data_IF_664673756969
#
_entry.id   IF_664673756969
#
_cell.length_a   1.000
_cell.length_b   1.000
_cell.length_c   1.000
_cell.angle_alpha   90.00
_cell.angle_beta   90.00
_cell.angle_gamma   90.00
#
_symmetry.space_group_name_H-M   'P 1'
#
loop_
_entity.id
_entity.type
_entity.pdbx_description
1 polymer ?
#
# COMPACT_ATOMS: atom_id res chain seq x y z
N UNK A 1 16.50 11.68 -13.84
CA UNK A 1 16.07 11.92 -12.30
C UNK A 1 17.26 11.52 -11.12
N UNK A 2 17.52 12.02 -10.38
CA UNK A 2 18.10 11.50 -9.56
C UNK A 2 18.15 11.00 -7.65
N UNK A 3 18.56 9.79 -7.71
CA UNK A 3 18.49 8.86 -6.27
C UNK A 3 18.35 9.61 -5.00
N UNK A 4 17.54 10.12 -4.21
CA UNK A 4 17.90 10.68 -3.31
C UNK A 4 18.49 10.40 -2.43
N UNK A 5 19.15 9.05 -2.22
CA UNK A 5 19.88 8.21 -1.51
C UNK A 5 21.77 8.52 -2.10
N UNK A 6 21.72 7.93 -2.82
CA UNK A 6 23.39 7.55 -3.69
C UNK A 6 23.10 8.66 -4.68
N UNK A 7 22.58 9.56 -5.03
CA UNK A 7 22.62 10.95 -6.45
C UNK A 7 23.00 9.85 -7.68
N UNK A 8 22.59 8.96 -7.63
CA UNK A 8 23.07 7.83 -8.97
C UNK A 8 21.62 8.57 -9.98
N UNK A 9 21.92 8.29 -11.34
CA UNK A 9 20.91 8.99 -12.05
C UNK A 9 20.27 7.35 -12.39
N UNK A 10 18.93 7.74 -12.15
CA UNK A 10 17.53 6.85 -13.01
C UNK A 10 16.63 7.28 -14.12
N UNK A 11 16.72 6.34 -14.65
CA UNK A 11 15.11 6.54 -15.51
C UNK A 11 13.57 6.69 -15.38
N UNK A 12 13.19 7.43 -15.13
CA UNK A 12 11.95 8.09 -14.93
C UNK A 12 10.66 7.10 -14.49
N UNK A 13 11.49 6.08 -15.21
CA UNK A 13 10.40 4.71 -14.67
C UNK A 13 11.08 3.64 -14.00
N UNK A 14 12.41 3.93 -13.00
CA UNK A 14 12.84 2.82 -12.34
C UNK A 14 12.42 2.83 -11.19
N UNK A 15 11.86 1.67 -11.15
CA UNK A 15 11.76 1.19 -9.48
C UNK A 15 12.30 0.60 -8.28
N UNK A 16 13.71 0.78 -9.15
CA UNK A 16 14.59 0.16 -7.95
C UNK A 16 15.91 0.72 -8.80
N UNK A 17 16.54 1.67 -7.59
CA UNK A 17 18.48 1.93 -8.07
C UNK A 17 19.30 1.10 -8.38
N UNK A 18 19.91 1.29 -9.16
CA UNK A 18 21.06 -0.02 -9.27
C UNK A 18 22.26 0.55 -8.42
N UNK A 19 22.54 2.00 -8.04
CA UNK A 19 23.04 2.24 -7.20
C UNK A 19 23.37 1.44 -5.33
N UNK A 20 21.97 2.23 -5.11
CA UNK A 20 21.97 1.82 -3.63
C UNK A 20 20.48 0.68 -3.55
N UNK A 21 20.18 0.27 -4.23
CA UNK A 21 18.79 -1.22 -4.34
C UNK A 21 17.28 -0.09 -3.75
N UNK A 22 17.69 1.41 -3.07
CA UNK A 22 16.47 1.86 -2.88
C UNK A 22 15.27 1.24 -3.78
N UNK A 23 14.25 1.18 -3.29
CA UNK A 23 12.42 1.00 -4.02
C UNK A 23 11.70 2.47 -3.97
N UNK A 24 10.93 2.67 -5.01
CA UNK A 24 10.18 3.50 -4.92
C UNK A 24 9.00 2.52 -4.89
N UNK A 25 8.00 3.06 -4.30
CA UNK A 25 6.76 2.13 -3.88
C UNK A 25 5.93 3.04 -2.83
N UNK A 26 5.03 2.38 -1.71
CA UNK A 26 4.58 2.08 -0.55
C UNK A 26 4.85 1.23 0.74
N UNK A 27 5.02 1.37 1.59
CA UNK A 27 6.18 0.68 2.51
C UNK A 27 4.98 0.10 3.51
N UNK A 28 4.30 -0.64 3.71
CA UNK A 28 3.85 -1.53 4.49
C UNK A 28 3.70 -1.36 6.00
N UNK A 29 2.85 -1.61 6.99
CA UNK A 29 3.38 -1.61 8.35
C UNK A 29 4.74 -3.21 8.35
N UNK A 30 4.24 -4.22 7.69
CA UNK A 30 5.66 -4.78 7.99
C UNK A 30 6.89 -4.76 7.13
N UNK A 31 7.21 -3.30 6.92
CA UNK A 31 8.22 -3.06 6.51
C UNK A 31 8.74 -3.20 4.55
N UNK A 32 7.89 -4.06 4.03
CA UNK A 32 8.11 -4.28 3.08
C UNK A 32 7.20 -3.04 2.00
N UNK A 33 8.12 -3.03 0.88
CA UNK A 33 7.74 -1.84 -0.22
C UNK A 33 7.10 -2.86 -1.02
N UNK A 34 6.05 -2.02 -1.36
CA UNK A 34 4.86 -2.87 -2.32
C UNK A 34 4.97 -1.88 -3.53
N UNK A 35 4.75 -2.39 -4.65
CA UNK A 35 4.31 -1.36 -5.59
C UNK A 35 2.93 -1.23 -5.75
N UNK A 36 2.54 -0.17 -6.76
CA UNK A 36 1.10 0.14 -6.59
C UNK A 36 -0.02 -0.85 -6.73
N UNK A 37 0.17 -1.76 -7.40
CA UNK A 37 -0.71 -3.23 -7.38
C UNK A 37 -0.66 -3.93 -6.34
N UNK A 38 -0.03 -4.10 -5.32
CA UNK A 38 0.29 -4.78 -4.03
C UNK A 38 -0.62 -3.76 -2.95
N UNK A 39 -0.19 -2.55 -2.91
CA UNK A 39 -0.77 -1.32 -2.30
C UNK A 39 -2.52 -1.96 -2.54
N UNK A 40 -3.19 -1.58 -3.75
CA UNK A 40 -4.18 -1.82 -3.91
C UNK A 40 -5.01 -3.12 -3.67
N UNK A 41 -4.11 -4.14 -3.99
CA UNK A 41 -4.71 -5.38 -3.51
C UNK A 41 -4.88 -5.74 -2.12
N UNK A 42 -4.04 -5.21 -1.39
CA UNK A 42 -3.69 -5.79 0.17
C UNK A 42 -4.40 -4.77 1.03
N UNK A 43 -4.37 -3.03 0.72
CA UNK A 43 -4.59 -2.48 0.81
C UNK A 43 -6.15 -1.85 1.10
N UNK A 44 -6.90 -1.85 -0.54
CA UNK A 44 -8.23 -1.98 -0.64
C UNK A 44 -9.17 -3.06 -0.90
N UNK A 45 -8.81 -3.42 -1.95
CA UNK A 45 -9.39 -4.71 -2.61
C UNK A 45 -9.60 -6.01 -1.67
N UNK A 46 -8.53 -6.69 -0.73
CA UNK A 46 -9.03 -7.56 0.79
C UNK A 46 -9.52 -6.93 1.59
N UNK A 47 -9.35 -5.51 2.20
CA UNK A 47 -10.49 -5.14 2.75
C UNK A 47 -11.84 -4.72 2.65
N UNK A 48 -11.80 -4.48 1.04
CA UNK A 48 -13.48 -4.86 0.42
C UNK A 48 -14.04 -6.06 0.31
N UNK A 49 -13.54 -6.74 -0.04
CA UNK A 49 -13.96 -8.38 0.32
C UNK A 49 -13.82 -9.02 1.76
N UNK A 50 -13.01 -8.91 2.61
CA UNK A 50 -13.43 -9.21 3.80
C UNK A 50 -14.90 -8.09 4.91
N UNK A 51 -14.87 -7.02 4.36
CA UNK A 51 -16.22 -6.49 4.83
C UNK A 51 -17.17 -6.81 4.00
N UNK A 52 -17.18 -7.00 2.72
CA UNK A 52 -18.62 -7.10 1.85
C UNK A 52 -19.09 -8.58 2.32
N UNK A 53 -17.96 -9.63 2.17
CA UNK A 53 -18.38 -10.96 2.38
C UNK A 53 -19.58 -11.33 3.60
N UNK A 54 -19.02 -10.70 4.91
CA UNK A 54 -19.96 -10.92 6.10
C UNK A 54 -21.21 -10.28 5.78
N UNK A 55 -21.80 -9.62 4.98
CA UNK A 55 -22.76 -8.15 4.79
C UNK A 55 -23.49 -9.88 3.77
N UNK A 56 -22.90 -10.42 2.99
CA UNK A 56 -23.75 -10.76 2.14
C UNK A 56 -23.87 -12.24 2.73
N UNK A 57 -23.23 -13.26 3.94
CA UNK A 57 -23.75 -14.29 4.95
C UNK A 57 -24.28 -14.33 5.87
N UNK A 58 -24.34 -13.39 6.76
CA UNK A 58 -25.23 -12.71 8.02
C UNK A 58 -25.94 -11.74 8.04
N UNK A 59 -26.07 -10.82 6.87
CA UNK A 59 -26.99 -10.44 6.58
C UNK A 59 -26.81 -9.11 7.16
N UNK A 60 -27.77 -7.74 7.04
CA UNK A 60 -27.17 -6.33 7.66
C UNK A 60 -27.49 -6.85 8.92
N UNK A 61 -26.73 -6.24 10.20
CA UNK A 61 -26.63 -6.61 11.53
C UNK A 61 -25.85 -5.06 11.62
N UNK A 62 -26.00 -4.80 13.40
CA UNK A 62 -25.08 -3.58 13.78
C UNK A 62 -23.99 -4.55 13.81
N UNK A 63 -23.21 -5.57 14.16
CA UNK A 63 -22.17 -6.27 13.82
C UNK A 63 -21.21 -6.14 13.08
N UNK A 64 -22.27 -6.47 11.73
CA UNK A 64 -21.43 -6.47 10.54
C UNK A 64 -21.58 -5.17 9.72
N UNK A 65 -22.20 -4.00 10.38
CA UNK A 65 -22.02 -2.78 10.06
C UNK A 65 -20.63 -2.06 10.68
N UNK A 66 -20.41 -2.57 12.08
CA UNK A 66 -19.25 -2.19 12.74
C UNK A 66 -17.87 -2.25 12.48
N UNK A 67 -18.26 -3.87 11.74
CA UNK A 67 -16.91 -5.07 10.81
C UNK A 67 -16.80 -4.02 10.00
N UNK A 68 -17.60 -3.27 8.41
CA UNK A 68 -17.02 -2.83 8.02
C UNK A 68 -16.88 -1.55 7.96
N UNK A 69 -17.22 -0.56 8.86
CA UNK A 69 -16.38 0.58 9.50
C UNK A 69 -14.41 0.19 9.77
N UNK A 70 -14.48 -0.76 10.52
CA UNK A 70 -13.30 -1.20 11.02
C UNK A 70 -12.25 -1.55 9.71
N UNK A 71 -12.98 -2.21 8.74
CA UNK A 71 -12.53 -2.54 7.16
C UNK A 71 -12.10 -1.72 6.46
N UNK A 72 -13.39 0.09 6.83
CA UNK A 72 -13.21 0.98 5.89
C UNK A 72 -11.75 1.23 6.41
N UNK A 73 -11.11 1.80 7.01
CA UNK A 73 -9.95 2.41 7.67
C UNK A 73 -8.85 2.28 6.92
N UNK A 74 -8.60 0.37 6.70
CA UNK A 74 -7.18 0.51 6.42
C UNK A 74 -7.48 0.62 4.56
N UNK A 75 -8.45 0.47 3.70
CA UNK A 75 -9.26 1.44 2.78
C UNK A 75 -8.68 2.56 2.24
N UNK A 76 -9.31 3.42 3.07
CA UNK A 76 -8.94 5.05 3.05
C UNK A 76 -7.48 5.75 3.23
N UNK A 77 -6.61 4.71 4.51
CA UNK A 77 -5.74 4.55 4.54
C UNK A 77 -4.53 4.44 3.11
N UNK A 78 -5.07 3.57 2.17
CA UNK A 78 -4.70 3.11 1.34
C UNK A 78 -4.45 4.21 -0.27
N UNK A 79 -5.77 4.52 0.01
CA UNK A 79 -6.32 5.50 -0.33
C UNK A 79 -5.73 6.73 -0.65
N UNK A 80 -5.66 7.44 0.46
CA UNK A 80 -4.98 8.69 0.79
C UNK A 80 -3.68 8.44 0.19
N UNK A 81 -2.67 7.35 0.63
CA UNK A 81 -1.36 6.66 0.59
C UNK A 81 -0.89 6.88 -1.14
N UNK A 82 -1.66 6.54 -2.07
CA UNK A 82 -1.48 6.49 -3.25
C UNK A 82 -2.39 7.71 -4.29
N UNK A 83 -2.79 8.57 -3.30
CA UNK A 83 -3.02 9.49 -4.00
C UNK A 83 -1.77 10.71 -3.39
N UNK A 84 -0.86 10.30 -2.64
CA UNK A 84 0.47 10.90 -1.94
C UNK A 84 1.39 10.55 -2.96
N UNK A 85 1.06 9.79 -4.05
CA UNK A 85 2.57 9.69 -4.70
C UNK A 85 3.37 8.33 -4.42
N UNK A 86 4.11 7.48 -5.05
CA UNK A 86 5.07 7.00 -4.45
C UNK A 86 6.16 7.44 -3.80
N UNK A 87 6.91 6.71 -2.91
CA UNK A 87 8.01 7.73 -2.33
C UNK A 87 9.15 7.05 -2.48
N UNK A 88 10.68 6.87 -2.55
CA UNK A 88 11.67 6.42 -2.47
C UNK A 88 12.04 5.83 -1.09
N UNK A 89 12.34 4.45 -0.47
CA UNK A 89 12.43 3.44 0.59
C UNK A 89 13.94 2.94 0.53
N UNK A 90 15.13 3.38 1.32
CA UNK A 90 16.04 2.57 0.98
C UNK A 90 15.69 0.75 2.27
N UNK A 91 16.14 0.15 1.23
CA UNK A 91 16.09 -0.93 2.32
C UNK A 91 16.80 -1.13 3.23
N UNK A 92 15.66 -1.52 4.39
CA UNK A 92 16.33 -1.71 5.80
C UNK A 92 17.03 -3.03 5.67
N UNK A 93 18.24 -2.68 6.30
CA UNK A 93 19.70 -3.74 6.67
C UNK A 93 18.64 -4.22 7.72
N UNK A 94 18.21 -5.54 7.09
CA UNK A 94 17.92 -7.05 8.16
C UNK A 94 19.02 -7.73 8.33
#
# INVERSE_FOLDING_TARGET
MNCPFCKTELHRDAVICPGCGARKGFTSANGVVYGRGGTIAFGIALPLVLGLAPLLIFGPNLFVLGWIVIMAIPAVFSWRRLNGGPRWFVKAAI
#
